data_IF_670247444688
#
_entry.id   IF_670247444688
#
_cell.length_a   1.000
_cell.length_b   1.000
_cell.length_c   1.000
_cell.angle_alpha   90.00
_cell.angle_beta   90.00
_cell.angle_gamma   90.00
#
_symmetry.space_group_name_H-M   'P 1'
#
loop_
_entity.id
_entity.type
_entity.pdbx_description
1 polymer ?
#
# COMPACT_ATOMS: atom_id res chain seq x y z
N UNK A 1 34.68 19.55 -7.09
CA UNK A 1 33.78 18.22 -7.55
C UNK A 1 34.73 16.90 -7.32
N UNK A 2 34.76 16.08 -6.01
CA UNK A 2 35.48 15.10 -6.09
C UNK A 2 34.21 13.77 -7.01
N UNK A 3 34.79 13.51 -7.75
CA UNK A 3 34.82 12.15 -8.57
C UNK A 3 33.37 11.20 -7.63
N UNK A 4 32.75 11.95 -8.36
CA UNK A 4 31.12 10.24 -8.32
C UNK A 4 31.34 9.53 -9.03
N UNK A 5 32.43 8.19 -8.71
CA UNK A 5 32.47 6.81 -9.21
C UNK A 5 31.13 6.73 -9.86
N UNK A 6 30.82 7.00 -11.05
CA UNK A 6 29.87 6.25 -11.83
C UNK A 6 29.62 4.80 -11.71
N UNK A 7 28.17 4.70 -10.78
CA UNK A 7 27.89 3.34 -10.59
C UNK A 7 27.15 2.92 -11.66
N UNK A 8 27.15 1.42 -12.40
CA UNK A 8 26.96 0.84 -13.69
C UNK A 8 25.51 0.99 -13.32
N UNK A 9 24.52 0.57 -14.19
CA UNK A 9 23.32 0.94 -13.90
C UNK A 9 22.69 -0.53 -13.25
N UNK A 10 23.62 -1.54 -13.00
CA UNK A 10 23.62 -2.85 -12.35
C UNK A 10 23.28 -2.57 -10.86
N UNK A 11 24.41 -2.33 -11.07
CA UNK A 11 24.98 -1.37 -9.32
C UNK A 11 24.09 -0.91 -8.65
N UNK A 12 23.31 0.30 -9.26
CA UNK A 12 22.59 0.97 -9.06
C UNK A 12 21.09 0.34 -9.05
N UNK A 13 20.52 -0.29 -9.67
CA UNK A 13 20.00 -1.60 -9.58
C UNK A 13 20.13 -2.56 -8.39
N UNK A 14 20.58 -3.26 -8.07
CA UNK A 14 21.07 -4.07 -6.96
C UNK A 14 20.85 -3.36 -5.77
N UNK A 15 21.44 -2.08 -5.56
CA UNK A 15 21.49 -1.29 -4.53
C UNK A 15 20.34 -0.59 -4.23
N UNK A 16 19.29 0.06 -4.75
CA UNK A 16 17.74 0.06 -5.20
C UNK A 16 17.02 -1.10 -4.15
N UNK A 17 17.28 -2.27 -5.09
CA UNK A 17 16.97 -3.84 -5.00
C UNK A 17 17.41 -3.57 -3.32
N UNK A 18 18.50 -4.01 -2.67
CA UNK A 18 18.70 -4.05 -1.36
C UNK A 18 17.85 -3.25 -0.49
N UNK A 19 18.05 -1.85 -1.07
CA UNK A 19 17.37 -1.22 0.00
C UNK A 19 16.04 -1.46 0.52
N UNK A 20 15.28 -1.73 -0.57
CA UNK A 20 13.85 -1.73 -0.78
C UNK A 20 13.82 -3.29 -0.15
N UNK A 21 14.26 -4.05 -0.22
CA UNK A 21 14.32 -5.93 0.17
C UNK A 21 14.64 -5.60 1.64
N UNK A 22 15.51 -4.51 2.27
CA UNK A 22 15.81 -4.75 3.86
C UNK A 22 14.74 -4.06 4.64
N UNK A 23 13.99 -2.84 3.81
CA UNK A 23 12.73 -2.40 4.50
C UNK A 23 11.74 -3.66 4.31
N UNK A 24 10.85 -3.38 3.40
CA UNK A 24 10.19 -4.85 3.46
C UNK A 24 10.38 -5.84 4.46
N UNK A 25 11.46 -6.35 4.79
CA UNK A 25 11.63 -7.63 5.59
C UNK A 25 11.54 -6.71 7.01
N UNK A 26 12.40 -5.50 7.12
CA UNK A 26 12.42 -4.54 8.66
C UNK A 26 10.57 -4.48 9.04
N UNK A 27 9.82 -4.45 7.69
CA UNK A 27 8.36 -4.08 8.42
C UNK A 27 7.32 -4.91 8.33
N UNK A 28 7.64 -5.78 7.27
CA UNK A 28 6.35 -6.57 6.94
C UNK A 28 6.79 -7.45 7.48
N UNK A 29 7.96 -8.36 7.46
CA UNK A 29 8.24 -9.63 8.32
C UNK A 29 7.89 -9.51 9.92
N UNK A 30 8.58 -8.79 10.64
CA UNK A 30 7.88 -8.54 11.77
C UNK A 30 6.14 -8.84 12.42
N UNK A 31 5.70 -7.63 11.42
CA UNK A 31 3.93 -7.60 11.58
C UNK A 31 3.75 -8.86 11.57
N UNK A 32 4.17 -10.01 10.16
CA UNK A 32 3.38 -10.92 9.44
C UNK A 32 3.83 -11.45 11.07
N UNK A 33 5.10 -11.93 11.88
CA UNK A 33 5.27 -12.82 12.97
C UNK A 33 4.11 -12.49 13.73
N UNK A 34 4.12 -11.01 14.02
CA UNK A 34 3.21 -10.58 15.33
C UNK A 34 1.35 -10.96 15.13
N UNK A 35 1.00 -10.57 14.15
CA UNK A 35 -0.11 -10.62 13.76
C UNK A 35 -0.70 -12.29 13.22
N UNK A 36 0.21 -12.95 12.82
CA UNK A 36 -0.25 -14.15 11.92
C UNK A 36 0.46 -15.50 12.24
N UNK A 37 1.16 -15.29 12.89
CA UNK A 37 2.37 -16.23 13.80
C UNK A 37 1.85 -16.26 15.32
N UNK A 38 2.03 -15.12 15.89
CA UNK A 38 2.39 -15.42 17.19
C UNK A 38 0.61 -14.92 17.79
N UNK A 39 0.37 -14.10 17.24
CA UNK A 39 -1.20 -13.10 17.43
C UNK A 39 -1.86 -12.87 18.99
N UNK A 40 -1.23 -12.07 19.56
CA UNK A 40 -1.63 -11.69 20.84
C UNK A 40 -3.43 -11.77 20.93
N UNK A 41 -3.38 -12.16 22.12
CA UNK A 41 -5.03 -12.11 22.85
C UNK A 41 -5.83 -11.13 21.79
N UNK A 42 -5.33 -10.27 22.92
CA UNK A 42 -5.98 -8.88 22.69
C UNK A 42 -6.28 -8.26 20.89
N UNK A 43 -5.45 -8.68 20.01
CA UNK A 43 -5.23 -8.44 19.12
C UNK A 43 -6.44 -9.30 17.88
N UNK A 44 -6.73 -10.87 18.88
CA UNK A 44 -7.90 -11.26 18.02
C UNK A 44 -9.13 -10.84 17.75
N UNK A 45 -9.46 -10.23 18.99
CA UNK A 45 -10.79 -8.91 18.84
C UNK A 45 -10.82 -8.27 17.62
N UNK A 46 -9.81 -7.79 17.28
CA UNK A 46 -9.75 -6.71 16.01
C UNK A 46 -9.35 -7.22 14.72
N UNK A 47 -9.62 -9.02 14.55
CA UNK A 47 -9.30 -9.81 13.28
C UNK A 47 -10.25 -9.01 12.09
N UNK A 48 -10.22 -8.82 11.01
CA UNK A 48 -10.86 -8.35 10.17
C UNK A 48 -11.14 -9.58 9.03
N UNK A 49 -10.26 -10.46 8.81
CA UNK A 49 -10.16 -12.16 8.01
C UNK A 49 -10.95 -12.99 8.45
N UNK A 50 -11.19 -13.95 8.25
CA UNK A 50 -11.67 -15.44 8.86
C UNK A 50 -10.95 -15.90 9.41
N UNK A 51 -9.60 -16.07 9.45
CA UNK A 51 -8.40 -16.28 10.60
C UNK A 51 -7.28 -16.56 9.88
N UNK A 52 -5.71 -17.41 9.96
CA UNK A 52 -4.85 -17.42 9.80
C UNK A 52 -4.80 -17.54 8.19
N UNK A 53 -3.87 -17.24 7.54
CA UNK A 53 -3.40 -17.27 5.90
C UNK A 53 -3.15 -18.35 5.54
N UNK A 54 -3.41 -19.04 4.86
CA UNK A 54 -2.38 -20.31 3.97
C UNK A 54 -1.13 -19.81 3.75
N UNK A 55 -0.33 -20.84 3.91
CA UNK A 55 0.99 -21.29 2.82
C UNK A 55 0.72 -20.84 1.86
N UNK A 56 -0.35 -21.34 0.86
CA UNK A 56 0.17 -20.89 -0.63
C UNK A 56 0.04 -19.65 -0.72
N UNK A 57 -0.78 -19.05 -0.43
CA UNK A 57 -0.71 -17.11 -0.28
C UNK A 57 0.30 -16.79 0.22
N UNK A 58 0.95 -17.46 0.94
CA UNK A 58 2.22 -16.35 1.49
C UNK A 58 3.76 -16.72 0.67
N UNK A 59 3.24 -17.94 0.00
CA UNK A 59 4.72 -18.26 -1.16
C UNK A 59 4.56 -17.01 -2.16
N UNK A 60 3.18 -16.86 -2.56
CA UNK A 60 2.40 -15.70 -3.17
C UNK A 60 2.71 -14.59 -3.19
N UNK A 61 2.39 -14.03 -2.33
CA UNK A 61 2.79 -12.99 -1.65
C UNK A 61 3.98 -12.65 -1.54
N UNK A 62 4.96 -13.22 -0.84
CA UNK A 62 6.76 -12.98 -1.20
C UNK A 62 7.45 -13.08 -2.28
N UNK A 63 6.44 -14.32 -3.27
CA UNK A 63 7.39 -13.97 -4.35
C UNK A 63 7.27 -12.99 -5.38
N UNK A 64 5.78 -12.29 -5.61
CA UNK A 64 5.65 -11.43 -6.15
C UNK A 64 5.40 -9.92 -5.55
N UNK A 65 6.16 -9.95 -4.29
CA UNK A 65 7.17 -8.62 -3.57
C UNK A 65 8.76 -8.91 -4.12
N UNK A 66 8.81 -9.78 -3.93
CA UNK A 66 10.21 -10.15 -4.60
C UNK A 66 10.45 -9.58 -6.35
N UNK A 67 9.67 -9.75 -6.88
CA UNK A 67 9.42 -9.68 -8.26
C UNK A 67 9.25 -7.79 -8.38
N UNK A 68 7.99 -7.32 -7.26
CA UNK A 68 8.00 -5.98 -7.51
C UNK A 68 9.35 -5.01 -6.92
N UNK A 69 10.13 -5.34 -6.35
CA UNK A 69 11.33 -5.13 -5.79
C UNK A 69 12.46 -4.99 -6.97
N UNK A 70 12.41 -6.17 -7.53
CA UNK A 70 13.38 -5.90 -8.68
C UNK A 70 12.64 -4.86 -10.01
N UNK A 71 11.32 -4.88 -9.90
CA UNK A 71 11.04 -3.33 -10.87
C UNK A 71 11.55 -2.06 -10.42
N UNK A 72 11.09 -2.23 -8.76
CA UNK A 72 11.39 -0.75 -7.79
C UNK A 72 13.15 -0.47 -8.14
N UNK A 73 14.05 -1.72 -8.34
CA UNK A 73 15.63 -1.45 -8.40
C UNK A 73 15.47 -0.78 -10.08
N UNK A 74 14.75 -0.95 -11.34
CA UNK A 74 14.91 -0.39 -12.33
C UNK A 74 14.33 1.16 -12.45
N UNK A 75 13.17 1.30 -11.55
CA UNK A 75 12.95 2.70 -11.27
C UNK A 75 14.25 3.09 -10.72
N UNK A 76 14.83 3.09 -9.67
CA UNK A 76 16.16 3.34 -8.94
C UNK A 76 17.33 3.39 -10.23
N UNK A 77 17.28 2.93 -11.09
CA UNK A 77 18.12 3.30 -12.65
C UNK A 77 17.93 4.37 -13.19
N UNK A 78 16.50 4.49 -13.82
CA UNK A 78 15.98 5.75 -14.11
C UNK A 78 16.27 7.04 -13.47
N UNK A 79 15.94 6.95 -12.15
CA UNK A 79 16.09 8.04 -11.44
C UNK A 79 17.53 8.09 -11.28
N UNK A 80 18.64 7.43 -11.53
CA UNK A 80 19.89 7.82 -11.07
C UNK A 80 20.12 8.83 -12.84
N UNK A 81 19.47 7.89 -13.62
CA UNK A 81 19.62 8.45 -14.92
C UNK A 81 18.93 10.02 -15.39
N UNK A 82 18.05 10.11 -14.87
CA UNK A 82 17.43 11.54 -14.29
C UNK A 82 18.25 12.70 -13.99
N UNK A 83 18.90 11.57 -12.74
CA UNK A 83 19.73 12.57 -12.17
C UNK A 83 20.69 12.66 -12.28
N UNK A 84 21.74 12.09 -12.93
CA UNK A 84 22.68 12.38 -13.79
C UNK A 84 22.28 13.39 -15.29
N UNK A 85 21.28 13.18 -15.90
CA UNK A 85 20.67 14.10 -17.07
C UNK A 85 20.43 15.59 -16.65
N UNK A 86 20.56 16.21 -15.10
CA UNK A 86 20.19 17.19 -14.65
C UNK A 86 18.59 17.32 -14.79
N UNK A 87 18.09 16.17 -14.78
CA UNK A 87 16.12 16.60 -15.35
C UNK A 87 15.39 16.45 -13.33
N UNK A 88 16.65 15.58 -12.71
CA UNK A 88 15.46 15.33 -11.41
C UNK A 88 16.13 16.70 -10.63
N UNK A 89 14.46 16.87 -9.98
CA UNK A 89 14.56 18.26 -8.56
C UNK A 89 14.91 17.53 -7.60
N UNK A 90 14.98 16.23 -7.20
CA UNK A 90 15.77 15.81 -5.98
C UNK A 90 17.22 16.48 -5.90
N UNK A 91 17.07 17.05 -5.02
CA UNK A 91 18.37 17.73 -4.01
C UNK A 91 19.14 17.46 -3.09
N UNK A 92 20.10 17.85 -2.45
CA UNK A 92 21.24 16.80 -1.39
C UNK A 92 21.33 18.08 -0.57
N UNK A 93 21.12 19.59 -0.79
CA UNK A 93 22.03 20.19 -0.34
C UNK A 93 20.63 21.62 0.80
N UNK A 94 20.91 22.37 1.41
CA UNK A 94 20.02 23.29 2.08
C UNK A 94 19.20 24.05 1.24
N UNK A 95 19.06 24.33 -0.11
CA UNK A 95 18.86 25.10 -0.46
C UNK A 95 17.31 25.99 -0.59
N UNK A 96 16.41 24.79 -0.49
CA UNK A 96 15.00 25.51 -0.20
C UNK A 96 15.06 25.60 1.91
N UNK A 97 15.79 25.28 2.59
CA UNK A 97 15.18 25.52 3.65
C UNK A 97 14.56 24.32 4.81
N UNK A 98 14.81 24.17 6.26
CA UNK A 98 14.09 23.54 6.67
C UNK A 98 12.42 23.46 6.56
N UNK A 99 11.96 24.84 6.65
CA UNK A 99 10.61 24.81 6.29
C UNK A 99 9.80 24.13 5.24
N UNK A 100 10.53 24.18 4.24
CA UNK A 100 10.27 23.42 2.37
C UNK A 100 10.72 21.74 2.94
N UNK A 101 11.87 21.66 3.43
CA UNK A 101 11.77 19.90 3.92
C UNK A 101 10.72 19.20 4.69
N UNK A 102 10.48 19.88 5.56
CA UNK A 102 9.27 19.33 6.83
C UNK A 102 8.07 19.47 5.66
N UNK A 103 7.39 20.59 5.19
CA UNK A 103 6.27 20.57 4.51
C UNK A 103 6.08 20.20 2.64
N UNK A 104 7.55 19.58 1.92
CA UNK A 104 7.42 18.49 1.32
C UNK A 104 7.27 16.94 1.16
N UNK A 105 6.78 16.79 2.45
CA UNK A 105 6.95 15.23 2.96
C UNK A 105 5.20 15.00 2.79
N UNK A 106 4.45 15.76 3.35
CA UNK A 106 3.04 15.85 3.73
C UNK A 106 2.32 16.40 2.17
N UNK A 107 3.18 16.84 1.44
CA UNK A 107 2.51 17.27 -0.32
C UNK A 107 2.95 15.82 -1.17
N UNK A 108 4.23 15.32 -1.02
CA UNK A 108 4.39 14.03 -1.73
C UNK A 108 3.42 12.75 -1.32
N UNK A 109 2.85 13.16 -0.19
CA UNK A 109 2.06 11.89 0.70
C UNK A 109 0.45 12.42 -0.16
N UNK A 110 0.27 13.79 -0.43
CA UNK A 110 -1.23 13.61 -1.14
C UNK A 110 -1.14 13.92 -2.47
N UNK A 111 0.32 14.06 -3.13
CA UNK A 111 0.78 14.07 -4.22
C UNK A 111 -0.07 12.51 -4.89
N UNK A 112 0.74 11.39 -4.08
CA UNK A 112 0.69 10.13 -3.63
C UNK A 112 -0.36 9.23 -4.16
N UNK A 113 -0.99 10.16 -2.49
CA UNK A 113 -2.68 9.15 -2.87
C UNK A 113 -3.50 9.51 -4.11
N UNK A 114 -3.47 10.97 -4.42
CA UNK A 114 -4.17 11.03 -5.53
C UNK A 114 -3.80 10.32 -6.55
N UNK A 115 -2.43 10.31 -7.46
CA UNK A 115 -2.16 9.40 -7.76
C UNK A 115 -2.44 8.18 -7.93
N UNK A 116 -2.55 7.44 -6.68
CA UNK A 116 -2.80 5.83 -6.32
C UNK A 116 -4.32 5.68 -6.61
N UNK A 117 -5.36 6.73 -6.10
CA UNK A 117 -6.63 6.78 -6.33
C UNK A 117 -7.29 6.60 -7.11
N UNK A 118 -6.33 6.94 -8.78
CA UNK A 118 -7.04 7.25 -9.96
C UNK A 118 -5.72 6.37 -11.06
N UNK A 119 -4.95 5.80 -10.41
CA UNK A 119 -4.20 4.57 -11.02
C UNK A 119 -4.42 3.07 -10.33
N UNK A 120 -5.08 3.23 -9.23
CA UNK A 120 -5.78 2.22 -8.42
C UNK A 120 -7.60 1.99 -9.39
N UNK A 121 -8.19 3.10 -9.21
CA UNK A 121 -9.40 3.00 -9.79
C UNK A 121 -9.36 2.64 -11.15
N UNK A 122 -8.37 2.49 -12.22
CA UNK A 122 -7.55 2.23 -13.41
C UNK A 122 -7.83 1.27 -13.58
N UNK A 123 -6.76 0.62 -12.86
CA UNK A 123 -6.69 -0.93 -12.70
C UNK A 123 -7.59 -1.51 -12.04
N UNK A 124 -9.22 -1.13 -12.00
CA UNK A 124 -10.08 -1.78 -11.18
C UNK A 124 -10.89 -2.23 -12.76
N UNK A 125 -10.65 -1.35 -13.58
CA UNK A 125 -11.45 -1.23 -14.86
C UNK A 125 -11.75 -2.88 -15.17
N UNK A 126 -12.53 -3.26 -15.46
CA UNK A 126 -13.00 -4.92 -16.05
C UNK A 126 -12.30 -5.06 -17.05
N UNK A 127 -11.70 -4.28 -17.92
CA UNK A 127 -10.98 -4.93 -19.16
C UNK A 127 -9.57 -4.78 -18.82
N UNK A 128 -8.89 -4.22 -18.07
CA UNK A 128 -7.68 -4.00 -17.23
C UNK A 128 -7.46 -4.96 -16.07
N UNK A 129 -8.33 -5.20 -15.37
CA UNK A 129 -8.12 -5.99 -13.79
C UNK A 129 -7.51 -7.05 -13.79
N UNK A 130 -8.02 -8.05 -14.41
CA UNK A 130 -7.44 -9.88 -15.06
C UNK A 130 -5.39 -9.48 -15.44
N UNK A 131 -5.47 -8.27 -15.85
CA UNK A 131 -3.74 -8.03 -16.42
C UNK A 131 -3.24 -7.15 -15.32
N UNK A 132 -3.43 -6.50 -14.68
CA UNK A 132 -2.98 -5.92 -13.94
C UNK A 132 -2.79 -6.01 -12.52
N UNK A 133 -4.68 -6.21 -11.72
CA UNK A 133 -4.30 -6.08 -10.46
C UNK A 133 -5.38 -6.88 -9.77
N UNK A 134 -5.24 -8.37 -10.74
CA UNK A 134 -5.63 -9.90 -9.90
C UNK A 134 -4.87 -10.17 -9.47
N UNK A 135 -3.39 -10.19 -9.91
CA UNK A 135 -2.85 -10.92 -8.56
C UNK A 135 -3.04 -10.67 -7.48
N UNK A 136 -3.00 -9.04 -6.95
CA UNK A 136 -2.91 -8.34 -5.71
C UNK A 136 -3.85 -9.07 -5.06
N UNK A 137 -4.76 -8.86 -5.94
CA UNK A 137 -6.35 -9.29 -5.28
C UNK A 137 -6.62 -11.11 -4.90
N UNK A 138 -5.55 -11.84 -5.13
CA UNK A 138 -5.92 -12.64 -5.10
C UNK A 138 -5.21 -13.31 -3.41
N UNK A 139 -4.93 -11.94 -2.75
CA UNK A 139 -4.82 -12.15 -1.21
C UNK A 139 -6.20 -11.18 -0.71
N UNK A 140 -7.14 -12.16 -0.89
CA UNK A 140 -8.64 -11.61 -0.39
C UNK A 140 -8.56 -11.44 1.32
N UNK A 141 -7.82 -12.40 1.53
CA UNK A 141 -7.27 -12.03 3.61
C UNK A 141 -5.61 -11.61 3.41
N UNK A 142 -5.74 -10.37 3.03
CA UNK A 142 -4.09 -9.89 2.68
C UNK A 142 -3.42 -10.14 4.07
N UNK A 143 -2.40 -10.51 3.86
CA UNK A 143 -1.32 -10.61 4.94
C UNK A 143 0.08 -9.32 4.76
N UNK A 144 0.71 -8.76 6.23
CA UNK A 144 1.41 -7.80 6.16
C UNK A 144 2.46 -8.06 4.60
N UNK A 145 2.85 -9.26 4.15
CA UNK A 145 3.81 -9.57 2.99
C UNK A 145 2.93 -9.27 1.85
N UNK A 146 1.64 -8.92 1.73
CA UNK A 146 0.87 -8.48 0.70
C UNK A 146 1.60 -7.33 0.34
N UNK A 147 2.12 -6.88 0.73
CA UNK A 147 2.51 -4.91 0.65
C UNK A 147 2.93 -4.77 -0.75
N UNK A 148 3.59 -5.74 -1.37
CA UNK A 148 4.43 -5.36 -2.61
C UNK A 148 3.68 -6.41 -3.41
N UNK A 149 3.05 -7.58 -3.16
CA UNK A 149 2.51 -8.65 -3.49
C UNK A 149 1.89 -8.20 -5.42
N UNK A 150 2.27 -7.27 -5.91
CA UNK A 150 1.55 -6.54 -7.14
C UNK A 150 1.81 -7.54 -8.49
N UNK A 151 1.03 -7.78 -9.39
CA UNK A 151 1.48 -8.30 -10.78
C UNK A 151 2.85 -7.01 -11.46
N UNK A 152 3.56 -7.39 -11.92
CA UNK A 152 4.50 -6.98 -12.98
C UNK A 152 4.17 -5.36 -13.44
N UNK A 153 2.95 -5.47 -13.98
CA UNK A 153 2.61 -4.41 -14.74
C UNK A 153 2.06 -3.06 -13.48
N UNK A 154 1.44 -4.15 -12.19
CA UNK A 154 0.95 -2.89 -11.31
C UNK A 154 2.40 -2.64 -10.81
N UNK A 155 3.17 -2.90 -10.28
CA UNK A 155 4.71 -2.85 -9.89
C UNK A 155 5.47 -1.38 -10.44
N UNK A 156 5.09 -1.45 -11.87
CA UNK A 156 5.65 -0.28 -12.92
C UNK A 156 4.54 1.09 -12.37
N UNK A 157 3.40 0.78 -12.86
CA UNK A 157 2.35 1.48 -12.20
C UNK A 157 2.67 2.61 -10.93
N UNK A 158 2.84 1.72 -10.13
CA UNK A 158 2.78 1.58 -8.70
C UNK A 158 4.23 2.61 -8.13
N UNK A 159 4.95 1.95 -8.53
CA UNK A 159 6.57 2.75 -8.90
C UNK A 159 6.64 4.03 -9.66
N UNK A 160 5.76 4.30 -10.57
CA UNK A 160 5.59 5.74 -11.65
C UNK A 160 5.41 6.71 -10.50
N UNK A 161 5.11 7.01 -9.25
CA UNK A 161 5.09 7.99 -8.65
C UNK A 161 6.57 8.95 -8.23
N UNK A 162 7.54 7.88 -8.11
CA UNK A 162 8.98 8.29 -7.66
C UNK A 162 9.58 9.40 -8.98
N UNK A 163 9.32 8.86 -10.51
CA UNK A 163 10.16 9.88 -11.50
C UNK A 163 8.72 10.71 -11.46
N UNK A 164 7.45 10.99 -11.25
CA UNK A 164 6.85 11.98 -11.22
C UNK A 164 7.46 13.31 -10.19
N UNK A 165 7.56 12.43 -8.88
CA UNK A 165 7.78 13.42 -8.08
C UNK A 165 9.63 14.15 -8.32
N UNK A 166 10.32 13.15 -8.74
CA UNK A 166 11.90 14.28 -9.22
C UNK A 166 11.78 14.59 -10.78
N UNK A 167 10.85 14.47 -11.09
CA UNK A 167 10.49 15.89 -12.89
C UNK A 167 10.12 16.88 -12.04
N UNK A 168 9.21 16.99 -11.48
CA UNK A 168 8.01 17.38 -10.84
C UNK A 168 8.20 18.82 -9.65
N UNK A 169 8.61 17.85 -8.35
CA UNK A 169 8.77 18.70 -7.17
C UNK A 169 10.13 18.94 -6.84
N UNK A 170 10.39 20.21 -6.20
CA UNK A 170 11.87 19.43 -5.63
C UNK A 170 11.60 19.44 -4.24
N UNK A 171 12.77 18.48 -3.88
CA UNK A 171 12.54 17.57 -2.81
C UNK A 171 13.69 16.78 -2.49
N UNK A 172 13.94 17.72 -1.16
CA UNK A 172 15.47 17.12 -0.35
C UNK A 172 14.80 15.39 -0.29
N UNK A 173 16.49 14.65 -0.55
CA UNK A 173 16.21 12.98 -0.56
C UNK A 173 15.76 12.76 0.29
N UNK A 174 16.71 13.05 1.79
CA UNK A 174 16.43 12.69 2.85
C UNK A 174 14.45 12.69 2.76
N UNK A 175 13.96 13.90 2.48
CA UNK A 175 12.72 13.59 2.77
C UNK A 175 11.72 12.95 2.03
N UNK A 176 12.36 12.71 0.82
CA UNK A 176 12.11 11.56 -0.63
C UNK A 176 12.21 10.39 0.29
N UNK A 177 12.99 10.03 1.06
CA UNK A 177 13.48 8.50 1.75
C UNK A 177 12.31 8.72 2.86
N UNK A 178 12.02 9.64 3.49
CA UNK A 178 11.27 9.45 4.72
C UNK A 178 9.54 9.40 4.22
N UNK A 179 9.69 9.75 3.03
CA UNK A 179 7.88 9.75 2.21
C UNK A 179 8.06 8.33 1.73
N UNK A 180 8.92 7.87 1.41
CA UNK A 180 8.94 6.37 0.90
C UNK A 180 8.85 5.50 2.18
N UNK A 181 9.58 5.64 3.05
CA UNK A 181 9.25 5.25 4.44
C UNK A 181 7.58 5.45 4.86
N UNK A 182 7.21 6.30 5.00
CA UNK A 182 5.69 6.21 5.14
C UNK A 182 4.70 5.51 4.77
N UNK A 183 5.49 5.70 3.13
CA UNK A 183 4.16 5.02 1.86
C UNK A 183 4.22 3.53 2.73
N UNK A 184 5.23 2.61 2.37
CA UNK A 184 5.44 1.14 2.74
C UNK A 184 5.19 0.68 4.35
N UNK A 185 5.20 1.65 5.13
CA UNK A 185 4.47 1.85 6.75
C UNK A 185 2.65 1.69 6.59
N UNK A 186 2.82 2.51 6.05
CA UNK A 186 0.71 2.37 5.55
C UNK A 186 0.38 1.67 4.70
N UNK A 187 1.17 0.98 3.48
CA UNK A 187 0.92 0.03 2.68
C UNK A 187 0.73 -1.65 3.55
N UNK A 188 1.52 -1.67 4.56
CA UNK A 188 2.14 -3.01 5.27
C UNK A 188 0.39 -2.39 6.52
N UNK A 189 0.36 -1.19 6.87
CA UNK A 189 -0.62 -0.88 7.70
C UNK A 189 -1.68 -2.25 7.21
N UNK A 190 -2.06 -1.18 6.21
CA UNK A 190 -3.05 -1.52 5.22
C UNK A 190 -3.60 -3.24 5.30
N UNK A 191 -2.29 -3.87 4.98
CA UNK A 191 -2.46 -5.53 4.58
C UNK A 191 -2.69 -6.40 6.13
N UNK A 192 -2.41 -5.49 7.45
CA UNK A 192 -2.40 -6.48 8.58
C UNK A 192 -3.44 -7.14 8.25
N UNK A 193 -4.73 -7.34 8.03
CA UNK A 193 -5.36 -8.28 8.31
C UNK A 193 -5.89 -8.23 10.06
N UNK A 194 -5.98 -6.79 10.70
CA UNK A 194 -5.96 -6.39 12.10
C UNK A 194 -6.63 -4.90 12.30
N UNK A 195 -7.79 -4.60 12.64
CA UNK A 195 -8.04 -3.02 12.55
C UNK A 195 -6.82 -2.21 14.29
N UNK A 196 -6.09 -1.29 13.48
CA UNK A 196 -5.14 -0.85 14.22
C UNK A 196 -5.77 0.62 14.52
N UNK A 197 -7.29 1.26 14.34
CA UNK A 197 -7.53 2.24 14.81
C UNK A 197 -8.31 2.28 16.06
N UNK A 198 -8.74 2.92 17.09
CA UNK A 198 -9.11 3.33 18.12
C UNK A 198 -10.59 3.34 17.80
N UNK A 199 -11.05 2.54 19.07
CA UNK A 199 -13.16 3.16 18.86
C UNK A 199 -13.13 4.12 18.41
N UNK A 200 -14.14 4.22 17.88
CA UNK A 200 -14.90 5.61 17.45
C UNK A 200 -13.74 6.87 16.68
N UNK A 201 -12.71 6.27 16.15
CA UNK A 201 -11.85 7.18 15.17
C UNK A 201 -12.46 7.54 14.15
N UNK A 202 -13.67 6.79 13.28
CA UNK A 202 -14.08 7.39 11.92
C UNK A 202 -15.54 8.83 12.65
N UNK A 203 -15.62 8.74 13.57
CA UNK A 203 -16.36 10.27 14.27
C UNK A 203 -15.51 11.08 14.69
N UNK A 204 -14.36 11.21 14.22
CA UNK A 204 -13.44 12.57 14.51
C UNK A 204 -12.95 12.90 13.35
N UNK A 205 -12.56 14.05 13.44
CA UNK A 205 -12.45 15.16 12.05
C UNK A 205 -11.44 14.27 11.49
N UNK A 206 -9.99 13.72 12.09
CA UNK A 206 -9.34 12.39 11.79
C UNK A 206 -9.85 11.32 10.72
N UNK A 207 -10.63 10.77 11.55
CA UNK A 207 -11.33 9.39 11.09
C UNK A 207 -12.36 10.13 9.36
N UNK A 208 -12.71 11.35 9.46
CA UNK A 208 -12.97 11.81 7.84
C UNK A 208 -11.98 11.81 7.21
N UNK A 209 -11.06 12.15 7.53
CA UNK A 209 -9.47 12.51 6.14
C UNK A 209 -8.91 11.12 6.09
N UNK A 210 -8.76 9.96 7.22
CA UNK A 210 -7.49 8.91 7.05
C UNK A 210 -8.46 7.61 6.93
N UNK A 211 -7.80 7.18 5.75
CA UNK A 211 -8.47 5.47 5.98
C UNK A 211 -8.20 4.58 7.27
N UNK A 212 -8.51 3.78 7.08
CA UNK A 212 -7.89 2.52 8.40
C UNK A 212 -7.79 1.35 7.98
N UNK A 213 -7.57 0.63 8.85
CA UNK A 213 -7.04 -1.12 8.17
C UNK A 213 -8.18 -1.49 7.40
N UNK A 214 -9.63 -1.32 8.33
CA UNK A 214 -10.74 -1.99 7.51
C UNK A 214 -11.05 -1.59 5.78
N UNK A 215 -10.47 -0.31 5.88
CA UNK A 215 -10.90 0.46 4.48
C UNK A 215 -10.02 -0.57 3.22
N UNK A 216 -9.00 -0.46 3.59
CA UNK A 216 -8.04 -1.68 2.55
C UNK A 216 -8.71 -2.80 2.54
N UNK A 217 -8.28 -3.33 3.82
CA UNK A 217 -9.37 -4.97 3.90
C UNK A 217 -10.56 -4.82 3.41
N UNK A 218 -11.80 -3.99 3.61
CA UNK A 218 -12.59 -4.23 2.93
C UNK A 218 -12.84 -4.40 1.53
N UNK A 219 -11.64 -3.05 0.97
CA UNK A 219 -11.62 -3.17 -0.58
C UNK A 219 -10.83 -4.60 -1.41
N UNK A 220 -10.21 -5.65 -0.84
CA UNK A 220 -9.21 -6.52 -1.38
C UNK A 220 -10.68 -7.56 -1.14
N UNK A 221 -12.50 -7.40 -0.36
CA UNK A 221 -13.24 -8.30 -0.56
C UNK A 221 -14.41 -7.88 -1.12
N UNK A 222 -14.49 -7.03 -1.33
CA UNK A 222 -15.23 -5.91 -2.53
C UNK A 222 -14.62 -5.22 -3.60
N UNK A 223 -13.78 -5.42 -4.61
CA UNK A 223 -12.85 -4.97 -5.58
C UNK A 223 -13.55 -3.76 -6.31
N UNK A 224 -14.90 -2.82 -6.09
CA UNK A 224 -15.64 -1.90 -6.51
C UNK A 224 -15.40 -0.52 -5.84
N UNK A 225 -15.08 -0.84 -4.48
CA UNK A 225 -14.84 0.30 -3.26
C UNK A 225 -14.01 0.78 -2.77
N UNK A 226 -13.43 1.78 -1.90
CA UNK A 226 -12.23 1.77 -1.40
C UNK A 226 -10.71 1.99 -1.87
N UNK A 227 -10.88 2.99 -2.93
CA UNK A 227 -9.32 3.05 -3.41
C UNK A 227 -8.42 3.62 -3.07
N UNK A 228 -8.79 4.82 -2.44
CA UNK A 228 -7.37 5.75 -1.44
C UNK A 228 -6.65 4.57 -0.68
N UNK A 229 -5.39 5.17 -0.70
CA UNK A 229 -4.23 4.55 0.43
C UNK A 229 -4.16 5.41 1.68
N UNK A 230 -3.83 6.51 1.92
CA UNK A 230 -3.93 7.52 2.79
C UNK A 230 -4.97 8.14 3.51
N UNK A 231 -5.89 8.90 2.60
CA UNK A 231 -7.02 9.65 2.76
C UNK A 231 -8.13 8.89 2.20
N UNK A 232 -9.16 9.47 2.39
CA UNK A 232 -10.23 8.90 2.67
C UNK A 232 -11.01 9.69 1.61
N UNK A 233 -10.60 11.01 1.58
CA UNK A 233 -11.22 12.29 0.45
C UNK A 233 -11.79 11.96 -0.64
N UNK A 234 -10.52 11.20 -1.45
CA UNK A 234 -11.07 10.45 -2.78
C UNK A 234 -11.84 9.81 -2.73
N UNK A 235 -12.53 8.97 -2.18
CA UNK A 235 -13.68 7.76 -1.89
C UNK A 235 -14.52 8.95 -1.95
N UNK A 236 -14.85 9.55 -0.49
CA UNK A 236 -15.85 10.22 -0.46
C UNK A 236 -16.30 11.53 -1.26
N UNK A 237 -15.45 11.90 -2.08
CA UNK A 237 -15.41 12.86 -3.15
C UNK A 237 -15.99 12.14 -4.56
N UNK A 238 -15.51 11.35 -4.99
CA UNK A 238 -16.22 10.38 -6.41
C UNK A 238 -17.12 9.06 -5.92
N UNK A 239 -17.45 8.99 -4.23
CA UNK A 239 -18.82 8.29 -3.98
C UNK A 239 -18.41 6.65 -4.00
N UNK A 240 -17.18 6.44 -3.82
CA UNK A 240 -17.00 5.04 -3.55
C UNK A 240 -16.02 4.58 -2.58
N UNK A 241 -16.49 5.18 -1.49
CA UNK A 241 -16.89 4.68 -0.40
C UNK A 241 -17.60 3.43 0.06
N UNK A 242 -17.52 2.33 0.12
CA UNK A 242 -18.27 1.18 0.10
C UNK A 242 -19.26 1.65 1.19
N UNK A 243 -20.80 1.34 1.26
CA UNK A 243 -21.69 2.08 2.19
C UNK A 243 -21.95 1.09 3.64
N UNK A 244 -21.12 0.07 3.63
CA UNK A 244 -20.69 -0.77 5.05
C UNK A 244 -19.48 -0.71 6.03
N UNK A 245 -18.82 0.22 5.59
CA UNK A 245 -17.56 0.68 5.47
C UNK A 245 -17.76 0.81 7.53
N UNK A 246 -18.29 2.04 7.42
CA UNK A 246 -18.22 2.83 9.08
C UNK A 246 -18.55 1.33 10.32
N UNK A 247 -19.89 0.33 9.49
CA UNK A 247 -20.07 -0.65 9.99
C UNK A 247 -18.94 -1.66 10.40
N UNK A 248 -18.25 -2.18 9.14
CA UNK A 248 -17.08 -3.14 9.38
C UNK A 248 -16.72 -2.45 10.62
N UNK A 249 -15.71 -1.28 10.74
CA UNK A 249 -14.83 -0.44 11.20
C UNK A 249 -15.03 -0.90 13.16
N UNK A 250 -16.80 -0.08 13.51
CA UNK A 250 -17.20 -0.59 14.34
C UNK A 250 -17.29 -1.65 15.14
N UNK A 251 -17.44 -3.04 14.00
CA UNK A 251 -17.64 -4.29 14.21
C UNK A 251 -16.32 -4.86 15.01
N UNK A 252 -15.66 -4.14 14.23
CA UNK A 252 -13.77 -4.71 14.24
C UNK A 252 -13.41 -3.99 15.21
N UNK A 253 -13.62 -2.83 16.13
CA UNK A 253 -12.89 -2.29 17.30
C UNK A 253 -13.94 -2.46 18.05
N UNK A 254 -15.07 -3.06 18.53
CA UNK A 254 -15.65 -3.71 19.50
C UNK A 254 -15.37 -4.74 19.81
N UNK A 255 -14.87 -5.72 18.80
CA UNK A 255 -14.56 -7.23 18.91
C UNK A 255 -16.03 -8.42 18.48
N UNK A 256 -16.41 -7.96 17.93
CA UNK A 256 -17.28 -8.88 17.46
C UNK A 256 -16.95 -9.43 16.24
N UNK A 257 -16.29 -8.92 15.31
CA UNK A 257 -16.11 -9.44 13.70
C UNK A 257 -15.31 -10.57 13.57
N UNK A 258 -15.40 -11.48 15.00
CA UNK A 258 -14.46 -12.72 14.92
C UNK A 258 -15.61 -13.48 15.14
N UNK A 259 -16.59 -13.40 15.60
CA UNK A 259 -18.03 -13.86 16.09
C UNK A 259 -19.31 -14.27 14.90
N UNK A 260 -19.61 -13.37 14.24
CA UNK A 260 -20.36 -13.78 13.23
C UNK A 260 -20.16 -14.12 11.80
N UNK A 261 -18.61 -14.14 11.75
CA UNK A 261 -18.59 -14.81 10.53
C UNK A 261 -17.82 -16.52 10.59
N UNK A 262 -17.36 -16.41 11.69
CA UNK A 262 -17.57 -17.81 12.25
C UNK A 262 -18.91 -18.48 12.43
N UNK A 263 -20.03 -17.60 12.94
CA UNK A 263 -21.45 -18.26 13.14
C UNK A 263 -22.56 -18.25 11.99
N UNK A 264 -22.37 -17.89 10.65
CA UNK A 264 -23.05 -17.47 9.41
C UNK A 264 -22.83 -18.48 8.58
N UNK A 265 -21.75 -19.56 8.84
CA UNK A 265 -21.68 -21.13 8.28
C UNK A 265 -21.67 -21.08 6.96
N UNK A 266 -22.14 -20.05 6.34
CA UNK A 266 -22.40 -19.84 4.65
C UNK A 266 -21.26 -20.39 3.69
N UNK A 267 -20.58 -21.50 3.30
CA UNK A 267 -19.58 -21.74 2.84
C UNK A 267 -19.67 -20.90 1.52
N UNK A 268 -18.36 -20.51 1.10
CA UNK A 268 -18.23 -19.33 -0.44
C UNK A 268 -18.75 -19.94 -1.51
N UNK A 269 -19.41 -20.95 -1.75
CA UNK A 269 -19.95 -21.53 -3.19
C UNK A 269 -21.14 -21.10 -3.71
N UNK A 270 -22.14 -20.15 -2.72
CA UNK A 270 -23.30 -20.01 -2.96
C UNK A 270 -23.65 -18.23 -3.37
N UNK A 271 -22.87 -17.50 -4.01
CA UNK A 271 -22.85 -16.24 -4.96
C UNK A 271 -21.96 -15.87 -5.92
N UNK A 272 -22.50 -17.28 -6.56
CA UNK A 272 -22.69 -16.71 -8.33
C UNK A 272 -23.91 -15.76 -8.66
N UNK A 273 -23.58 -14.36 -9.09
CA UNK A 273 -24.66 -13.39 -9.44
C UNK A 273 -25.19 -14.17 -11.47
N UNK A 274 -26.32 -14.06 -10.82
CA UNK A 274 -27.27 -14.48 -11.87
C UNK A 274 -26.79 -13.01 -12.35
N UNK A 275 -26.47 -13.25 -14.25
CA UNK A 275 -26.27 -12.47 -15.18
C UNK A 275 -27.69 -11.67 -15.60
N UNK A 276 -27.86 -10.04 -15.59
CA UNK A 276 -28.57 -9.83 -16.30
C UNK A 276 -28.21 -9.32 -17.57
N UNK A 277 -28.98 -10.11 -18.45
CA UNK A 277 -29.07 -9.66 -19.82
C UNK A 277 -28.56 -7.94 -20.46
#
# INVERSE_FOLDING_TARGET
MPVMLTRSPVEVALFVFGINLLRYVLFSVPAFLVFHRWTPKGALSRRLGPGPVGTAQVRREVFYSVVSLGIFGLTGVLMYALARAGLSRIYNDGRYGTAWFILSIPVMLILHDTYFYWTHRFMHWKRIFKYVHRVHHLSNNPSPLAAYAFHPLEAVIETGIAPLIALTLPVHRDAFVIFLTIQLLINVTGHLGFEMYPRGFLRSPLGWIFNTTTHHHQHHQKTNWNFGLYFNVWDRLMGTNHPGYAAAYEAATEGTGSQDALRSGQSPDALTPSSPR
#
